data_IF_890273863883
#
_entry.id   IF_890273863883
#
_cell.length_a   1.000
_cell.length_b   1.000
_cell.length_c   1.000
_cell.angle_alpha   90.00
_cell.angle_beta   90.00
_cell.angle_gamma   90.00
#
_symmetry.space_group_name_H-M   'P 1'
#
loop_
_entity.id
_entity.type
_entity.pdbx_description
1 polymer ?
#
# COMPACT_ATOMS: atom_id res chain seq x y z
N UNK A 1 28.08 6.91 -5.13
CA UNK A 1 28.20 8.01 -6.21
C UNK A 1 27.29 7.77 -6.74
N UNK A 2 26.23 9.54 -6.45
CA UNK A 2 25.01 9.33 -6.94
C UNK A 2 25.01 9.78 -8.95
N UNK A 3 23.99 9.19 -9.51
CA UNK A 3 23.62 9.85 -11.10
C UNK A 3 22.51 10.55 -11.02
N UNK A 4 22.30 11.70 -10.88
CA UNK A 4 21.11 12.04 -10.89
C UNK A 4 20.19 12.13 -12.49
N UNK A 5 19.11 12.42 -11.78
CA UNK A 5 17.71 12.24 -12.92
C UNK A 5 17.65 13.20 -13.74
N UNK A 6 17.64 12.82 -15.43
CA UNK A 6 17.67 13.42 -16.49
C UNK A 6 16.41 13.32 -16.69
N UNK A 7 15.61 14.51 -16.25
CA UNK A 7 14.16 15.60 -16.04
C UNK A 7 14.22 15.92 -17.65
N UNK A 8 14.09 15.63 -18.77
CA UNK A 8 14.02 16.38 -19.83
C UNK A 8 12.35 17.01 -20.40
N UNK A 9 12.78 18.30 -20.14
CA UNK A 9 11.68 19.14 -19.90
C UNK A 9 11.28 19.76 -21.21
N UNK A 10 10.70 18.67 -22.20
CA UNK A 10 10.00 18.78 -23.43
C UNK A 10 8.90 19.11 -23.03
N UNK A 11 8.45 20.75 -22.69
CA UNK A 11 7.15 21.55 -22.22
C UNK A 11 6.95 22.18 -23.79
N UNK A 12 6.89 21.44 -24.86
CA UNK A 12 6.29 21.91 -26.10
C UNK A 12 5.10 21.81 -26.78
N UNK A 13 3.99 22.55 -27.05
CA UNK A 13 2.74 22.61 -27.26
C UNK A 13 2.16 21.38 -27.07
N UNK A 14 0.82 21.79 -26.07
CA UNK A 14 -0.30 21.25 -26.14
C UNK A 14 -1.10 22.71 -26.95
N UNK A 15 -1.35 21.89 -27.96
CA UNK A 15 -2.59 23.10 -28.64
C UNK A 15 -3.77 22.71 -28.28
N UNK A 16 -4.93 23.86 -26.98
CA UNK A 16 -6.37 23.39 -27.03
C UNK A 16 -6.86 23.44 -28.11
N UNK A 17 -7.37 22.34 -28.62
CA UNK A 17 -8.06 22.34 -29.15
C UNK A 17 -9.48 22.49 -28.62
N UNK A 18 -10.05 23.49 -28.75
CA UNK A 18 -11.15 23.98 -27.81
C UNK A 18 -13.03 23.04 -28.67
N UNK A 19 -12.45 21.70 -28.61
CA UNK A 19 -13.73 20.77 -28.40
C UNK A 19 -14.49 21.44 -27.46
N UNK A 20 -16.23 20.80 -27.30
CA UNK A 20 -17.11 21.42 -26.63
C UNK A 20 -16.86 20.40 -25.43
N UNK A 21 -16.00 18.87 -25.70
CA UNK A 21 -15.35 18.04 -25.07
C UNK A 21 -14.01 18.65 -24.21
N UNK A 22 -13.85 18.97 -23.18
CA UNK A 22 -12.87 19.66 -22.13
C UNK A 22 -11.16 18.97 -22.63
N UNK A 23 -10.36 19.07 -22.64
CA UNK A 23 -9.40 17.91 -23.05
C UNK A 23 -9.28 17.06 -21.35
N UNK A 24 -9.58 15.93 -21.70
CA UNK A 24 -9.30 14.65 -20.21
C UNK A 24 -7.97 14.37 -21.26
N UNK A 25 -7.25 14.70 -20.03
CA UNK A 25 -6.16 14.50 -19.98
C UNK A 25 -6.13 13.17 -19.56
N UNK A 26 -5.64 12.40 -20.37
CA UNK A 26 -5.80 10.74 -19.80
C UNK A 26 -4.09 10.70 -18.84
N UNK A 27 -4.36 10.93 -17.99
CA UNK A 27 -3.21 10.68 -16.76
C UNK A 27 -2.99 9.58 -16.74
N UNK A 28 -2.20 8.75 -17.44
CA UNK A 28 -1.66 7.48 -17.06
C UNK A 28 -1.43 7.70 -15.79
N UNK A 29 -2.25 6.48 -15.26
CA UNK A 29 -2.26 6.03 -14.00
C UNK A 29 -0.95 4.84 -14.01
N UNK A 30 -0.60 4.72 -12.87
CA UNK A 30 0.51 3.82 -12.30
C UNK A 30 -0.30 3.03 -12.20
N UNK A 31 -1.60 2.76 -12.27
CA UNK A 31 -2.34 1.76 -11.66
C UNK A 31 -3.13 1.60 -12.41
N UNK A 32 -3.18 0.01 -12.89
CA UNK A 32 -4.22 -0.74 -13.84
C UNK A 32 -5.73 -0.51 -13.28
N UNK A 33 -6.16 0.68 -14.44
CA UNK A 33 -8.29 0.92 -14.46
C UNK A 33 -8.99 -0.05 -13.67
N UNK A 34 -8.46 -1.12 -13.75
CA UNK A 34 -9.74 -2.04 -13.26
C UNK A 34 -9.28 -2.41 -11.49
N UNK A 35 -7.75 -2.20 -11.10
CA UNK A 35 -8.55 -2.30 -9.65
C UNK A 35 -9.05 -1.28 -8.67
N UNK A 36 -9.37 -0.05 -9.21
CA UNK A 36 -10.10 1.01 -8.80
C UNK A 36 -11.56 0.27 -8.84
N UNK A 37 -12.22 -0.20 -10.22
CA UNK A 37 -13.06 -0.49 -10.83
C UNK A 37 -14.33 -1.24 -10.30
N UNK A 38 -13.76 -1.93 -8.82
CA UNK A 38 -13.80 -2.68 -8.09
C UNK A 38 -14.22 -2.37 -6.49
N UNK A 39 -13.52 -1.44 -6.58
CA UNK A 39 -13.29 -0.63 -4.57
C UNK A 39 -14.15 0.16 -4.63
N UNK A 40 -14.83 1.03 -5.89
CA UNK A 40 -15.36 2.20 -6.14
C UNK A 40 -17.35 1.41 -5.66
N UNK A 41 -17.82 0.39 -5.95
CA UNK A 41 -18.69 -0.21 -5.53
C UNK A 41 -18.74 -0.90 -4.07
N UNK A 42 -17.52 -0.87 -3.89
CA UNK A 42 -17.28 -1.46 -2.56
C UNK A 42 -17.60 -0.26 -1.75
N UNK A 43 -16.63 0.61 -1.43
CA UNK A 43 -16.76 1.68 -0.86
C UNK A 43 -17.74 2.08 -0.48
N UNK A 44 -18.64 2.67 -1.86
CA UNK A 44 -20.24 3.07 -1.49
C UNK A 44 -21.31 2.38 -0.84
N UNK A 45 -20.79 1.19 -1.15
CA UNK A 45 -21.77 0.25 -0.43
C UNK A 45 -21.01 0.14 1.32
N UNK A 46 -20.07 0.36 1.57
CA UNK A 46 -19.68 0.20 3.10
C UNK A 46 -20.18 1.63 3.65
N UNK A 47 -20.30 2.80 3.11
CA UNK A 47 -20.60 3.76 3.11
C UNK A 47 -21.84 3.69 3.95
N UNK A 48 -23.06 3.24 2.50
CA UNK A 48 -24.26 2.88 2.82
C UNK A 48 -24.81 2.19 4.22
N UNK A 49 -24.04 0.81 4.56
CA UNK A 49 -24.20 0.09 5.14
C UNK A 49 -23.41 0.51 6.69
N UNK A 50 -22.88 1.45 6.93
CA UNK A 50 -22.07 2.30 7.81
C UNK A 50 -22.80 3.52 8.83
N UNK A 51 -23.65 4.17 7.63
CA UNK A 51 -24.33 5.18 7.90
C UNK A 51 -25.72 5.72 7.24
N UNK A 52 -25.82 4.61 6.55
CA UNK A 52 -27.08 4.45 6.01
C UNK A 52 -27.38 5.58 4.95
N UNK A 53 -28.73 5.25 4.60
CA UNK A 53 -29.51 5.85 2.82
C UNK A 53 -29.51 7.61 3.34
N UNK A 54 -30.03 8.62 4.72
CA UNK A 54 -30.52 9.13 4.79
C UNK A 54 -28.79 9.96 5.13
N UNK A 55 -27.72 9.53 5.65
CA UNK A 55 -26.48 10.78 5.87
C UNK A 55 -26.14 10.56 3.72
N UNK A 56 -25.86 9.41 3.27
CA UNK A 56 -25.46 9.80 2.05
C UNK A 56 -26.24 10.57 1.11
N UNK A 57 -27.69 10.58 1.29
CA UNK A 57 -28.45 11.20 0.50
C UNK A 57 -27.63 12.64 0.48
N UNK A 58 -27.85 13.16 2.11
CA UNK A 58 -27.47 14.46 2.61
C UNK A 58 -26.33 15.05 1.81
N UNK A 59 -25.10 13.86 2.18
CA UNK A 59 -23.83 13.90 1.27
C UNK A 59 -23.84 14.61 -0.52
N UNK A 60 -24.96 13.96 -1.03
CA UNK A 60 -24.87 13.88 -2.47
C UNK A 60 -25.25 14.94 -3.30
N UNK A 61 -26.60 15.84 -1.64
CA UNK A 61 -27.82 16.73 -2.23
C UNK A 61 -26.70 18.02 -1.75
N UNK A 62 -25.80 17.77 -0.88
CA UNK A 62 -24.86 19.34 -0.59
C UNK A 62 -24.68 19.96 -1.94
N UNK A 63 -24.20 21.36 -1.66
CA UNK A 63 -23.60 21.75 -2.66
C UNK A 63 -22.24 22.46 -1.70
N UNK A 64 -22.05 21.88 -1.02
CA UNK A 64 -20.78 22.43 -0.13
C UNK A 64 -19.19 21.83 -0.84
N UNK A 65 -18.00 22.28 -0.69
CA UNK A 65 -16.59 20.85 -0.90
C UNK A 65 -17.17 19.78 -0.44
N UNK A 66 -16.49 18.94 -1.46
CA UNK A 66 -16.80 17.20 -0.95
C UNK A 66 -16.66 16.81 0.43
N UNK A 67 -15.32 17.60 0.57
CA UNK A 67 -14.63 17.56 2.23
C UNK A 67 -15.44 17.58 3.03
N UNK A 68 -15.98 19.33 3.44
CA UNK A 68 -16.83 19.90 4.09
C UNK A 68 -18.46 18.76 4.00
N UNK A 69 -18.72 18.72 2.43
CA UNK A 69 -20.26 18.02 3.07
C UNK A 69 -19.62 16.11 3.38
N UNK A 70 -18.85 15.82 3.28
CA UNK A 70 -18.92 14.46 3.88
C UNK A 70 -18.58 14.49 5.09
N UNK A 71 -18.08 15.34 5.88
CA UNK A 71 -17.98 15.50 7.01
C UNK A 71 -18.98 16.42 8.00
N UNK A 72 -19.71 16.90 7.54
CA UNK A 72 -21.17 17.46 7.51
C UNK A 72 -21.63 16.22 7.65
N UNK A 73 -22.29 15.43 6.47
CA UNK A 73 -23.14 14.50 6.60
C UNK A 73 -22.56 12.73 7.68
N UNK A 74 -21.51 12.41 7.21
CA UNK A 74 -20.70 11.15 8.33
C UNK A 74 -20.29 11.79 9.44
N UNK A 75 -20.00 12.92 9.81
CA UNK A 75 -19.68 13.14 11.63
C UNK A 75 -17.99 12.82 11.47
N UNK A 76 -17.24 12.38 10.30
CA UNK A 76 -15.87 12.39 10.22
C UNK A 76 -15.50 13.21 9.20
N UNK A 77 -14.16 13.12 9.32
CA UNK A 77 -13.15 13.66 7.66
C UNK A 77 -13.33 12.31 6.68
N UNK A 78 -13.56 12.35 5.42
CA UNK A 78 -13.10 11.24 4.43
C UNK A 78 -11.77 10.37 4.70
N UNK A 79 -10.57 11.43 4.78
CA UNK A 79 -9.74 10.73 4.35
C UNK A 79 -9.46 9.45 6.02
N UNK A 80 -9.66 9.91 7.04
CA UNK A 80 -9.54 8.83 8.14
C UNK A 80 -10.99 7.82 8.15
N UNK A 81 -12.23 8.15 7.33
CA UNK A 81 -13.17 7.26 7.03
C UNK A 81 -12.53 5.80 5.95
N UNK A 82 -12.39 6.61 4.98
CA UNK A 82 -11.38 5.64 4.14
C UNK A 82 -9.75 4.89 4.77
N UNK A 83 -9.14 5.79 5.62
CA UNK A 83 -7.62 5.01 6.09
C UNK A 83 -8.41 3.72 6.90
N UNK A 84 -9.70 4.20 7.84
CA UNK A 84 -9.29 2.79 8.96
C UNK A 84 -10.49 1.87 7.58
N UNK A 85 -11.21 2.34 6.95
CA UNK A 85 -11.85 1.10 6.27
C UNK A 85 -10.72 0.45 5.08
N UNK A 86 -9.74 1.05 4.72
CA UNK A 86 -8.92 0.19 3.71
C UNK A 86 -7.98 -1.07 4.77
N UNK A 87 -7.37 -0.16 6.42
CA UNK A 87 -7.05 -0.32 6.95
C UNK A 87 -7.28 -2.05 7.39
N UNK A 88 -8.74 -1.82 7.75
CA UNK A 88 -9.70 -3.22 8.42
C UNK A 88 -10.01 -3.89 7.33
N UNK A 89 -10.18 -3.62 5.92
CA UNK A 89 -10.39 -4.56 4.95
C UNK A 89 -9.44 -5.39 4.77
N UNK A 90 -8.15 -4.51 4.60
CA UNK A 90 -6.94 -5.41 3.57
C UNK A 90 -5.51 -5.50 4.80
N UNK A 91 -6.29 -5.44 6.07
CA UNK A 91 -4.94 -5.43 7.02
C UNK A 91 -4.08 -4.63 6.89
N UNK A 92 -4.01 -4.61 8.28
CA UNK A 92 -2.54 -3.60 8.59
C UNK A 92 -1.32 -4.81 7.68
N UNK A 93 -1.05 -4.65 6.74
CA UNK A 93 0.08 -5.20 6.26
C UNK A 93 1.46 -4.89 6.96
N UNK A 94 1.86 -5.43 8.06
CA UNK A 94 2.92 -5.13 8.63
C UNK A 94 4.03 -4.91 7.46
N UNK A 95 4.58 -3.97 7.29
CA UNK A 95 5.76 -3.61 6.03
C UNK A 95 6.96 -4.24 6.96
N UNK A 96 7.31 -5.39 6.64
CA UNK A 96 8.53 -5.99 7.01
C UNK A 96 8.37 -7.36 6.87
N UNK A 97 9.59 -8.01 6.06
CA UNK A 97 10.00 -9.27 5.64
C UNK A 97 10.43 -9.84 7.41
N UNK A 98 9.32 -10.46 8.21
CA UNK A 98 8.95 -10.91 9.21
C UNK A 98 10.13 -12.45 9.38
N UNK A 99 11.00 -12.51 9.78
CA UNK A 99 11.70 -13.22 9.46
C UNK A 99 10.80 -14.57 10.32
N UNK A 100 10.86 -15.56 9.50
CA UNK A 100 9.50 -17.03 10.55
C UNK A 100 10.40 -17.58 11.71
N UNK A 101 10.32 -17.52 12.92
CA UNK A 101 10.14 -17.90 14.02
C UNK A 101 10.86 -19.29 13.84
N UNK A 102 10.47 -19.71 12.75
CA UNK A 102 11.09 -21.36 11.41
C UNK A 102 12.63 -20.81 11.53
N UNK A 103 12.83 -19.99 11.22
CA UNK A 103 13.86 -19.55 9.94
C UNK A 103 15.25 -19.26 11.41
N UNK A 104 14.70 -18.45 12.31
CA UNK A 104 16.08 -18.55 13.44
C UNK A 104 16.08 -19.25 14.14
N UNK A 105 15.09 -20.47 14.25
CA UNK A 105 15.19 -21.71 15.12
C UNK A 105 15.93 -22.58 14.24
N UNK A 106 15.96 -22.36 12.77
CA UNK A 106 16.84 -23.56 11.38
C UNK A 106 17.97 -22.89 11.72
N UNK A 107 18.10 -21.56 11.41
CA UNK A 107 19.48 -20.74 11.98
C UNK A 107 20.61 -21.18 13.02
N UNK A 108 20.26 -21.12 14.40
CA UNK A 108 20.45 -21.66 15.80
C UNK A 108 20.96 -23.46 15.12
N UNK A 109 20.39 -24.30 14.61
CA UNK A 109 20.68 -25.50 14.62
C UNK A 109 21.13 -25.60 13.58
N UNK A 110 21.76 -25.10 12.89
CA UNK A 110 22.87 -24.78 11.72
C UNK A 110 23.86 -24.88 12.24
N UNK A 111 23.99 -23.11 12.97
CA UNK A 111 25.42 -22.56 13.76
C UNK A 111 25.45 -24.01 15.26
N UNK A 112 24.81 -24.78 15.36
CA UNK A 112 25.21 -25.44 16.20
C UNK A 112 25.94 -26.76 15.70
N UNK A 113 25.30 -27.11 15.02
CA UNK A 113 26.04 -28.38 13.92
C UNK A 113 26.90 -28.12 13.43
N UNK A 114 27.13 -26.43 12.76
CA UNK A 114 28.52 -26.33 12.43
C UNK A 114 29.89 -26.40 13.30
N UNK A 115 28.95 -25.90 14.37
CA UNK A 115 30.19 -25.69 15.79
C UNK A 115 30.91 -27.05 16.08
N UNK A 116 29.85 -27.91 16.71
CA UNK A 116 29.54 -29.53 16.70
C UNK A 116 30.78 -30.23 15.45
N UNK A 117 30.90 -30.27 14.28
CA UNK A 117 31.08 -30.51 13.20
C UNK A 117 32.85 -29.88 13.82
N UNK A 118 32.94 -28.67 13.71
CA UNK A 118 33.95 -28.02 13.89
C UNK A 118 35.09 -28.67 15.42
N UNK A 119 34.16 -28.64 15.98
CA UNK A 119 35.28 -28.97 17.63
C UNK A 119 35.33 -30.77 17.28
N UNK A 120 34.94 -31.39 16.55
CA UNK A 120 34.97 -32.96 16.15
C UNK A 120 36.32 -33.30 15.14
N UNK A 121 36.34 -32.22 14.32
CA UNK A 121 37.33 -32.05 13.44
C UNK A 121 39.22 -31.40 14.35
N UNK A 122 38.52 -30.89 15.31
CA UNK A 122 39.44 -30.13 15.91
C UNK A 122 40.01 -31.41 16.75
N UNK A 123 39.29 -32.11 17.59
CA UNK A 123 39.60 -33.25 18.39
C UNK A 123 40.39 -34.07 17.66
N UNK A 124 40.21 -34.28 16.71
CA UNK A 124 40.87 -35.29 15.46
C UNK A 124 42.03 -34.71 15.27
N UNK A 125 42.65 -33.52 14.81
CA UNK A 125 43.88 -33.02 14.63
C UNK A 125 44.62 -33.30 15.90
N UNK A 126 44.47 -32.82 17.12
CA UNK A 126 45.09 -32.79 17.91
C UNK A 126 45.64 -34.60 18.87
N UNK A 127 45.19 -35.52 18.16
CA UNK A 127 45.47 -36.82 18.27
C UNK A 127 46.24 -36.92 17.20
N UNK A 128 46.30 -36.54 15.87
CA UNK A 128 47.36 -37.27 14.70
C UNK A 128 48.56 -36.46 14.74
N UNK A 129 48.98 -35.45 15.57
CA UNK A 129 50.02 -34.65 15.92
C UNK A 129 50.60 -34.95 16.51
N UNK A 130 51.13 -36.10 17.36
CA UNK A 130 52.27 -36.71 18.11
C UNK A 130 52.82 -37.98 17.60
#
# INVERSE_FOLDING_TARGET
FLNPMNVDTTLDRVTPTLTREGPVAHVESPFPDEAFAGLDRTILGALLTEFGPDSFRRFWTSDDDVGSAFQAAFGLPAGDWVHRWVTERLGVVEAGPGVAGADVLLSLVALGLAAAVGALVYRRQEVGGA
#
